data_IF_074924895991
#
_entry.id   IF_074924895991
#
_cell.length_a   1.000
_cell.length_b   1.000
_cell.length_c   1.000
_cell.angle_alpha   90.00
_cell.angle_beta   90.00
_cell.angle_gamma   90.00
#
_symmetry.space_group_name_H-M   'P 1'
#
loop_
_entity.id
_entity.type
_entity.pdbx_description
1 polymer ?
#
# COMPACT_ATOMS: atom_id res chain seq x y z
N UNK A 1 7.56 -27.64 23.25
CA UNK A 1 7.85 -27.98 21.97
C UNK A 1 6.85 -29.20 21.59
N UNK A 2 5.94 -28.85 20.72
CA UNK A 2 5.16 -30.05 20.23
C UNK A 2 5.14 -31.09 19.55
N UNK A 3 5.26 -32.31 20.19
CA UNK A 3 5.37 -33.69 20.36
C UNK A 3 5.58 -34.35 18.38
N UNK A 4 3.66 -32.84 17.75
CA UNK A 4 3.48 -33.48 16.44
C UNK A 4 4.45 -33.05 15.37
N UNK A 5 5.79 -32.37 15.78
CA UNK A 5 6.69 -31.91 14.87
C UNK A 5 7.58 -33.12 14.69
N UNK A 6 7.70 -33.92 16.00
CA UNK A 6 8.57 -35.23 16.00
C UNK A 6 8.19 -36.21 15.14
N UNK A 7 7.41 -36.47 15.14
CA UNK A 7 6.49 -37.98 14.62
C UNK A 7 6.48 -37.29 13.21
N UNK A 8 6.02 -36.59 12.47
CA UNK A 8 6.45 -35.90 11.30
C UNK A 8 7.49 -35.97 10.60
N UNK A 9 8.36 -35.99 11.29
CA UNK A 9 9.70 -36.14 11.08
C UNK A 9 10.61 -37.39 10.65
N UNK A 10 9.62 -38.34 11.64
CA UNK A 10 10.23 -39.51 11.82
C UNK A 10 9.87 -40.04 10.80
N UNK A 11 8.55 -39.92 10.31
CA UNK A 11 7.39 -40.20 9.03
C UNK A 11 8.23 -40.35 7.81
N UNK A 12 8.71 -38.63 7.81
CA UNK A 12 9.64 -38.54 6.56
C UNK A 12 10.69 -39.59 6.37
N UNK A 13 11.21 -39.68 7.66
CA UNK A 13 12.84 -40.31 7.35
C UNK A 13 12.58 -41.81 7.03
N UNK A 14 11.37 -42.17 7.27
CA UNK A 14 11.12 -43.86 7.31
C UNK A 14 10.62 -43.81 5.68
N UNK A 15 9.49 -42.78 5.21
CA UNK A 15 9.05 -43.19 3.88
C UNK A 15 10.48 -42.79 3.18
N UNK A 16 11.53 -42.50 2.88
CA UNK A 16 12.70 -42.19 2.48
C UNK A 16 13.22 -43.92 2.55
N UNK A 17 12.88 -44.48 1.21
CA UNK A 17 13.35 -45.92 0.64
C UNK A 17 14.25 -45.39 0.05
N UNK A 18 15.87 -46.00 -0.23
CA UNK A 18 16.48 -45.35 -1.29
C UNK A 18 16.38 -46.90 -2.34
N UNK A 19 15.49 -46.84 -2.86
CA UNK A 19 15.04 -47.60 -3.98
C UNK A 19 15.63 -47.49 -5.14
N UNK A 20 16.38 -47.72 -6.01
CA UNK A 20 16.78 -47.07 -6.96
C UNK A 20 18.63 -46.55 -7.16
N UNK A 21 19.42 -46.89 -6.70
CA UNK A 21 20.69 -45.92 -7.34
C UNK A 21 21.88 -46.71 -7.42
N UNK A 22 22.12 -48.15 -7.83
CA UNK A 22 23.01 -49.31 -8.09
C UNK A 22 24.04 -48.99 -8.84
N UNK A 23 24.37 -48.25 -9.75
CA UNK A 23 25.00 -47.97 -10.68
C UNK A 23 25.52 -46.38 -10.81
N UNK A 24 26.84 -46.40 -9.95
CA UNK A 24 27.38 -45.19 -10.31
C UNK A 24 29.23 -45.44 -9.07
N UNK A 25 30.17 -45.06 -9.82
CA UNK A 25 31.32 -45.23 -9.40
C UNK A 25 31.81 -44.58 -7.42
N UNK A 26 32.49 -45.66 -6.75
CA UNK A 26 32.74 -45.33 -5.75
C UNK A 26 33.26 -43.82 -5.39
N UNK A 27 33.42 -43.49 -6.21
CA UNK A 27 34.15 -42.24 -5.74
C UNK A 27 32.79 -40.84 -5.90
N UNK A 28 31.79 -41.22 -6.38
CA UNK A 28 31.01 -40.09 -7.12
C UNK A 28 29.93 -40.32 -5.50
N UNK A 29 29.77 -41.46 -5.12
CA UNK A 29 29.34 -41.97 -3.61
C UNK A 29 29.61 -41.15 -2.55
N UNK A 30 31.48 -40.97 -2.38
CA UNK A 30 32.17 -40.64 -1.15
C UNK A 30 31.84 -38.86 -1.36
N UNK A 31 31.86 -38.48 -2.50
CA UNK A 31 31.80 -36.61 -2.52
C UNK A 31 30.12 -36.87 -2.11
N UNK A 32 29.19 -36.84 -2.43
CA UNK A 32 27.87 -36.77 -2.56
C UNK A 32 27.48 -37.24 -0.91
N UNK A 33 27.78 -38.24 -0.44
CA UNK A 33 27.88 -38.78 1.51
C UNK A 33 28.81 -37.47 2.08
N UNK A 34 29.73 -36.81 1.89
CA UNK A 34 31.01 -36.18 2.32
C UNK A 34 29.65 -34.94 2.45
N UNK A 35 29.48 -34.15 1.06
CA UNK A 35 28.60 -32.98 0.82
C UNK A 35 27.09 -32.88 1.66
N UNK A 36 26.42 -34.00 1.56
CA UNK A 36 25.59 -34.19 2.66
C UNK A 36 25.56 -33.99 4.21
N UNK A 37 26.62 -34.88 4.68
CA UNK A 37 27.28 -34.64 6.15
C UNK A 37 27.58 -33.19 6.45
N UNK A 38 28.26 -32.67 5.42
CA UNK A 38 28.78 -30.97 5.63
C UNK A 38 27.26 -30.36 5.72
N UNK A 39 26.48 -30.51 4.65
CA UNK A 39 25.16 -30.02 4.28
C UNK A 39 23.98 -29.71 6.19
N UNK A 40 24.26 -31.18 6.47
CA UNK A 40 23.81 -31.22 7.98
C UNK A 40 24.74 -30.99 8.76
N UNK A 41 25.94 -30.66 8.97
CA UNK A 41 26.41 -30.08 9.94
C UNK A 41 26.24 -28.32 9.95
N UNK A 42 26.02 -27.78 8.47
CA UNK A 42 25.74 -26.64 8.69
C UNK A 42 24.42 -25.89 9.26
N UNK A 43 23.58 -26.88 9.58
CA UNK A 43 22.19 -26.89 9.77
C UNK A 43 21.47 -26.38 11.40
N UNK A 44 22.56 -27.30 12.06
CA UNK A 44 22.25 -27.33 13.70
C UNK A 44 22.61 -25.87 14.70
N UNK A 45 22.18 -25.00 13.82
CA UNK A 45 22.19 -23.88 14.90
C UNK A 45 21.61 -23.94 16.33
N UNK A 46 22.68 -24.17 17.15
CA UNK A 46 21.95 -23.80 18.64
C UNK A 46 21.22 -23.00 19.08
N UNK A 47 20.02 -23.11 19.45
CA UNK A 47 18.62 -22.38 19.87
C UNK A 47 18.79 -22.50 21.42
N UNK A 48 19.31 -21.53 21.95
CA UNK A 48 18.91 -21.32 23.78
C UNK A 48 17.71 -20.79 23.76
N UNK A 49 16.86 -20.73 24.67
CA UNK A 49 15.71 -21.14 25.24
C UNK A 49 16.06 -19.89 26.45
N UNK A 50 15.14 -18.93 26.41
CA UNK A 50 15.16 -18.40 28.44
C UNK A 50 13.87 -18.06 28.58
N UNK A 51 13.64 -18.53 29.87
CA UNK A 51 12.18 -18.84 30.46
C UNK A 51 12.02 -17.24 30.84
N UNK A 52 11.28 -16.88 30.17
CA UNK A 52 10.29 -15.05 30.32
C UNK A 52 9.37 -15.09 30.92
N UNK A 53 8.71 -14.41 31.78
CA UNK A 53 7.42 -13.97 32.00
C UNK A 53 6.72 -13.60 31.15
N UNK A 54 5.65 -13.60 31.23
CA UNK A 54 4.37 -13.45 30.41
C UNK A 54 4.78 -11.98 29.49
N UNK A 55 4.56 -10.83 30.74
CA UNK A 55 5.34 -9.27 30.60
C UNK A 55 6.63 -9.00 29.83
N UNK A 56 7.44 -9.98 30.07
CA UNK A 56 8.85 -9.76 29.48
C UNK A 56 8.81 -9.71 27.79
N UNK A 57 7.92 -10.99 27.29
CA UNK A 57 7.81 -12.17 26.28
C UNK A 57 7.06 -10.83 25.30
N UNK A 58 5.83 -10.33 26.05
CA UNK A 58 5.13 -9.02 25.42
C UNK A 58 6.25 -8.15 25.00
N UNK A 59 7.09 -7.79 25.94
CA UNK A 59 7.91 -6.26 25.70
C UNK A 59 8.74 -7.02 24.41
N UNK A 60 9.46 -8.10 24.12
CA UNK A 60 10.18 -8.46 23.20
C UNK A 60 9.46 -8.87 21.75
N UNK A 61 8.68 -8.79 21.90
CA UNK A 61 7.39 -9.19 20.76
C UNK A 61 7.27 -7.74 20.18
N UNK A 62 6.78 -6.64 21.02
CA UNK A 62 6.87 -4.98 20.60
C UNK A 62 8.35 -4.42 20.13
N UNK A 63 9.32 -4.97 20.48
CA UNK A 63 10.40 -4.56 20.31
C UNK A 63 10.56 -4.95 19.06
N UNK A 64 10.37 -6.51 18.95
CA UNK A 64 10.48 -7.02 17.53
C UNK A 64 9.74 -6.45 16.23
N UNK A 65 8.90 -6.00 16.43
CA UNK A 65 7.14 -5.92 15.57
C UNK A 65 7.81 -4.32 15.32
N UNK A 66 8.21 -3.83 15.90
CA UNK A 66 8.84 -2.02 15.54
C UNK A 66 10.14 -2.29 14.54
N UNK A 67 10.79 -3.60 14.46
CA UNK A 67 12.04 -3.44 13.42
C UNK A 67 11.54 -4.46 12.22
N UNK A 68 10.20 -4.43 12.18
CA UNK A 68 9.79 -5.37 11.24
C UNK A 68 9.61 -3.75 10.20
N UNK A 69 9.97 -4.20 8.85
CA UNK A 69 9.40 -3.15 7.91
C UNK A 69 7.69 -3.55 7.68
N UNK A 70 7.52 -2.24 7.31
CA UNK A 70 5.96 -2.06 6.68
C UNK A 70 6.04 -2.16 5.34
N UNK A 71 5.52 -3.26 4.42
CA UNK A 71 5.46 -3.47 2.89
C UNK A 71 5.02 -2.00 2.59
N UNK A 72 5.80 -2.03 1.47
CA UNK A 72 4.88 -0.65 0.67
C UNK A 72 3.70 -0.62 0.21
N UNK A 73 2.72 0.68 0.42
CA UNK A 73 1.40 0.62 0.06
C UNK A 73 0.88 1.23 -1.00
N UNK A 74 0.48 2.78 -0.83
CA UNK A 74 0.36 3.40 -1.70
C UNK A 74 1.00 3.59 -2.71
N UNK A 75 2.18 3.43 -2.99
CA UNK A 75 3.53 3.65 -4.19
C UNK A 75 3.64 2.58 -4.60
N UNK A 76 2.94 1.29 -4.61
CA UNK A 76 2.92 0.48 -5.67
C UNK A 76 1.77 -0.81 -5.76
N UNK A 77 0.39 0.52 -5.77
CA UNK A 77 -0.88 -0.23 -5.79
C UNK A 77 -0.87 0.41 -7.01
N UNK A 78 -1.65 0.42 -8.26
CA UNK A 78 -2.34 0.82 -9.08
C UNK A 78 -3.21 1.33 -9.34
N UNK A 79 -2.75 2.93 -9.96
CA UNK A 79 -3.29 4.32 -9.37
C UNK A 79 -4.79 4.11 -10.41
N UNK A 80 -5.26 3.11 -11.00
CA UNK A 80 -6.55 2.64 -11.48
C UNK A 80 -7.79 1.98 -10.90
N UNK A 81 -7.18 2.08 -9.50
CA UNK A 81 -8.02 1.34 -8.28
C UNK A 81 -9.52 2.53 -7.99
N UNK A 82 -10.16 1.92 -7.92
CA UNK A 82 -11.62 2.78 -7.28
C UNK A 82 -11.05 3.44 -6.01
N UNK A 83 -10.70 3.14 -5.17
CA UNK A 83 -10.29 3.98 -3.73
C UNK A 83 -9.14 5.37 -3.97
N UNK A 84 -8.55 5.10 -5.00
CA UNK A 84 -7.11 5.97 -5.68
C UNK A 84 -7.99 7.27 -5.71
N UNK A 85 -9.19 7.10 -6.70
CA UNK A 85 -10.31 8.22 -7.54
C UNK A 85 -11.15 8.23 -6.42
N UNK A 86 -12.56 7.62 -7.07
CA UNK A 86 -13.77 7.74 -6.22
C UNK A 86 -13.93 8.21 -4.78
N UNK A 87 -12.91 7.14 -3.73
CA UNK A 87 -12.84 7.05 -2.31
C UNK A 87 -12.23 8.34 -1.54
N UNK A 88 -11.32 8.61 -2.57
CA UNK A 88 -10.29 9.54 -1.92
C UNK A 88 -10.77 10.71 -1.88
N UNK A 89 -11.62 11.26 -3.38
CA UNK A 89 -12.21 11.98 -3.66
C UNK A 89 -14.02 12.24 -2.90
N UNK A 90 -14.74 11.27 -2.37
CA UNK A 90 -15.58 11.62 -1.31
C UNK A 90 -14.96 11.82 0.05
N UNK A 91 -13.84 11.66 0.29
CA UNK A 91 -13.50 11.98 2.10
C UNK A 91 -12.96 13.44 1.69
N UNK A 92 -12.59 14.14 0.83
CA UNK A 92 -11.87 15.76 0.20
C UNK A 92 -12.90 16.36 0.21
N UNK A 93 -14.00 16.00 -0.54
CA UNK A 93 -15.29 16.72 -0.80
C UNK A 93 -16.02 16.70 0.65
N UNK A 94 -16.10 16.04 1.15
CA UNK A 94 -16.64 15.96 2.42
C UNK A 94 -15.63 16.78 3.81
N UNK A 95 -15.33 16.53 3.94
CA UNK A 95 -13.76 17.07 4.63
C UNK A 95 -14.11 18.94 4.30
N UNK A 96 -14.12 18.79 2.86
CA UNK A 96 -14.06 20.48 2.87
C UNK A 96 -15.55 21.00 3.04
N UNK A 97 -16.46 20.27 2.68
CA UNK A 97 -17.72 20.67 2.81
C UNK A 97 -18.14 21.05 4.39
N UNK A 98 -17.58 19.80 5.05
CA UNK A 98 -17.88 20.30 6.92
C UNK A 98 -16.47 21.41 7.13
N UNK A 99 -15.73 21.12 6.75
CA UNK A 99 -14.99 22.15 7.40
C UNK A 99 -15.62 23.81 6.98
N UNK A 100 -15.51 24.05 5.68
CA UNK A 100 -16.61 25.24 5.29
C UNK A 100 -17.52 25.68 6.58
N UNK A 101 -18.45 24.63 7.02
CA UNK A 101 -19.82 24.87 7.14
C UNK A 101 -18.82 25.49 8.86
N UNK A 102 -17.91 24.23 9.72
CA UNK A 102 -17.93 24.77 10.86
C UNK A 102 -16.74 26.06 10.84
N UNK A 103 -16.18 26.48 10.10
CA UNK A 103 -15.53 27.53 9.91
C UNK A 103 -16.22 28.74 9.43
N UNK A 104 -16.93 29.03 9.08
CA UNK A 104 -18.48 29.69 8.47
C UNK A 104 -18.85 30.20 9.76
N UNK A 105 -19.29 28.92 10.29
CA UNK A 105 -19.69 29.26 12.09
C UNK A 105 -18.99 29.45 13.41
N UNK A 106 -18.00 29.31 13.02
CA UNK A 106 -17.15 29.62 14.30
C UNK A 106 -16.88 31.11 13.79
N UNK A 107 -16.50 31.80 12.36
CA UNK A 107 -16.26 32.85 11.95
C UNK A 107 -17.53 34.03 12.43
N UNK A 108 -18.83 33.26 12.37
CA UNK A 108 -20.16 33.89 12.38
C UNK A 108 -20.37 34.51 13.71
N UNK A 109 -19.91 33.28 14.64
CA UNK A 109 -20.00 33.26 15.83
C UNK A 109 -18.68 34.78 16.89
N UNK A 110 -17.63 34.62 15.87
CA UNK A 110 -16.66 35.34 16.33
C UNK A 110 -17.35 36.94 16.00
N UNK A 111 -17.93 37.37 14.60
CA UNK A 111 -18.12 38.08 13.72
C UNK A 111 -18.34 39.23 14.32
N UNK A 112 -19.34 39.65 15.71
CA UNK A 112 -19.69 40.73 16.47
C UNK A 112 -18.36 41.31 17.61
N UNK A 113 -17.40 40.36 17.69
CA UNK A 113 -16.35 40.36 18.54
C UNK A 113 -15.06 41.32 17.52
N UNK A 114 -14.95 40.58 16.00
CA UNK A 114 -14.03 40.97 15.55
C UNK A 114 -14.41 42.03 14.31
N UNK A 115 -15.85 43.02 14.39
CA UNK A 115 -16.63 43.60 13.81
C UNK A 115 -16.54 43.04 12.12
N UNK A 116 -16.61 41.91 11.45
CA UNK A 116 -16.85 41.40 10.51
C UNK A 116 -18.15 41.25 9.99
N UNK A 117 -18.36 42.02 9.08
CA UNK A 117 -19.76 41.61 8.31
C UNK A 117 -19.94 40.72 7.44
N UNK A 118 -20.01 39.90 8.04
CA UNK A 118 -20.77 38.39 6.91
C UNK A 118 -22.07 38.07 7.08
N UNK A 119 -22.38 39.34 6.62
CA UNK A 119 -24.26 39.16 6.11
C UNK A 119 -24.07 38.65 4.83
N UNK A 120 -25.32 38.58 4.48
CA UNK A 120 -25.79 37.46 2.75
C UNK A 120 -25.34 38.71 1.59
N UNK A 121 -25.23 40.14 1.99
CA UNK A 121 -24.92 41.17 1.22
C UNK A 121 -23.45 41.09 0.96
N UNK A 122 -22.83 41.50 2.11
CA UNK A 122 -21.46 41.60 1.74
C UNK A 122 -20.62 39.89 1.16
N UNK A 123 -21.53 38.53 1.20
CA UNK A 123 -20.82 37.68 1.00
C UNK A 123 -21.20 37.31 -0.27
N UNK A 124 -22.51 38.35 -1.04
CA UNK A 124 -22.40 38.17 -2.51
C UNK A 124 -21.67 39.85 -3.28
N UNK A 125 -21.28 40.90 -2.42
CA UNK A 125 -20.34 41.64 -3.03
C UNK A 125 -19.14 41.22 -3.35
N UNK A 126 -18.77 40.47 -1.96
CA UNK A 126 -17.46 39.38 -2.14
C UNK A 126 -17.17 38.63 -3.59
N UNK A 127 -18.36 37.77 -3.85
CA UNK A 127 -18.68 36.63 -4.90
C UNK A 127 -18.53 37.76 -5.67
N UNK A 128 -19.29 39.00 -5.98
CA UNK A 128 -18.76 39.86 -7.15
C UNK A 128 -17.93 40.54 -7.68
N UNK A 129 -16.96 40.58 -5.97
CA UNK A 129 -15.51 41.09 -6.80
C UNK A 129 -14.65 40.24 -6.83
N UNK A 130 -15.03 39.26 -6.73
CA UNK A 130 -13.75 38.03 -7.84
C UNK A 130 -13.43 38.07 -9.08
N UNK A 131 -12.17 37.63 -9.42
CA UNK A 131 -11.66 38.54 -10.86
C UNK A 131 -12.29 37.00 -11.75
N UNK A 132 -12.82 37.65 -13.21
CA UNK A 132 -12.72 36.29 -13.98
C UNK A 132 -12.54 34.86 -14.09
N UNK A 133 -11.41 34.64 -13.51
CA UNK A 133 -11.16 33.34 -14.09
C UNK A 133 -11.13 32.56 -12.58
N UNK A 134 -11.38 33.25 -11.36
CA UNK A 134 -11.94 32.56 -10.29
C UNK A 134 -13.35 32.18 -10.07
N UNK A 135 -14.01 33.13 -11.29
CA UNK A 135 -15.70 33.58 -11.67
C UNK A 135 -16.62 31.99 -12.45
N UNK A 136 -15.16 31.60 -13.05
CA UNK A 136 -16.00 30.82 -14.43
C UNK A 136 -15.30 29.41 -14.13
N UNK A 137 -14.23 29.37 -13.34
CA UNK A 137 -12.89 28.00 -13.59
C UNK A 137 -12.64 27.99 -14.95
N UNK A 138 -12.35 27.16 -15.58
CA UNK A 138 -11.59 26.97 -16.79
C UNK A 138 -12.88 26.99 -17.75
N UNK A 139 -12.72 28.05 -18.42
CA UNK A 139 -14.00 28.39 -19.36
C UNK A 139 -14.31 27.68 -20.35
N UNK A 140 -15.76 27.52 -20.80
CA UNK A 140 -16.23 26.40 -21.48
C UNK A 140 -15.31 26.35 -22.60
N UNK A 141 -14.44 27.19 -23.25
CA UNK A 141 -13.77 27.33 -24.13
C UNK A 141 -12.32 26.27 -23.20
N UNK A 142 -11.98 26.67 -22.90
CA UNK A 142 -10.68 25.49 -22.12
C UNK A 142 -10.82 24.07 -21.67
N UNK A 143 -12.52 23.90 -21.25
CA UNK A 143 -12.78 22.68 -21.34
C UNK A 143 -13.12 22.27 -22.40
N UNK A 144 -13.58 22.87 -23.54
CA UNK A 144 -13.70 22.36 -25.02
C UNK A 144 -12.51 21.78 -25.72
N UNK A 145 -11.28 22.92 -25.63
CA UNK A 145 -9.32 22.71 -25.61
C UNK A 145 -9.35 21.31 -25.46
N UNK A 146 -9.81 21.31 -24.01
CA UNK A 146 -9.07 19.97 -23.00
C UNK A 146 -9.67 18.65 -23.60
N UNK A 147 -11.49 18.59 -23.56
CA UNK A 147 -12.03 17.48 -24.42
C UNK A 147 -11.85 17.07 -26.03
N UNK A 148 -11.15 17.99 -26.80
CA UNK A 148 -10.36 17.94 -28.03
C UNK A 148 -9.22 17.34 -28.21
N UNK A 149 -8.74 18.09 -27.38
CA UNK A 149 -7.55 17.14 -26.92
C UNK A 149 -7.21 15.59 -26.61
N UNK A 150 -8.23 15.44 -25.96
CA UNK A 150 -8.35 13.96 -25.35
C UNK A 150 -8.60 13.07 -26.80
N UNK A 151 -10.06 13.66 -27.51
CA UNK A 151 -10.54 13.08 -28.62
C UNK A 151 -8.94 12.70 -29.38
N UNK A 152 -8.62 13.52 -30.37
CA UNK A 152 -7.54 13.91 -31.26
C UNK A 152 -6.65 12.52 -30.75
N UNK A 153 -6.30 12.63 -29.45
CA UNK A 153 -5.12 12.09 -28.74
C UNK A 153 -5.97 10.22 -28.79
N UNK A 154 -6.75 10.13 -28.47
CA UNK A 154 -7.45 8.71 -28.22
C UNK A 154 -7.62 8.33 -30.02
N UNK A 155 -8.27 8.98 -31.12
CA UNK A 155 -8.28 8.66 -32.82
C UNK A 155 -6.40 8.38 -32.92
N UNK A 156 -5.52 9.51 -32.88
CA UNK A 156 -3.99 9.02 -33.29
C UNK A 156 -3.71 7.38 -32.81
N UNK A 157 -4.00 7.50 -31.39
CA UNK A 157 -3.74 6.34 -30.51
C UNK A 157 -4.09 5.01 -31.23
N UNK A 158 -5.24 4.86 -31.62
CA UNK A 158 -6.21 3.79 -32.16
C UNK A 158 -5.47 3.93 -33.15
N UNK A 159 -5.02 4.54 -34.13
CA UNK A 159 -4.65 4.63 -35.89
C UNK A 159 -3.19 4.14 -35.54
N UNK A 160 -2.49 4.57 -34.96
CA UNK A 160 -1.37 3.82 -34.67
C UNK A 160 -1.05 2.62 -34.04
N UNK A 161 -1.95 2.10 -33.58
CA UNK A 161 -2.50 0.69 -33.05
C UNK A 161 -2.67 -0.29 -34.02
N UNK A 162 -3.96 0.38 -35.08
CA UNK A 162 -4.32 -0.11 -36.30
C UNK A 162 -3.01 -0.31 -37.78
N UNK A 163 -1.86 0.66 -37.31
CA UNK A 163 -0.61 0.04 -38.01
C UNK A 163 0.15 -0.62 -37.86
N UNK A 164 0.17 -1.45 -36.79
CA UNK A 164 0.78 -2.28 -35.70
C UNK A 164 0.24 -4.22 -35.86
N UNK A 165 -0.40 -4.10 -37.06
CA UNK A 165 -1.02 -5.70 -37.40
C UNK A 165 -1.18 -5.68 -38.89
#
# INVERSE_FOLDING_TARGET
MNAQRVGVMALRRAAAKPSMALVAPSIARGLIVRSALQAQALQSRAITTQKLSHDEANKVLASQRLNRPVAPHLTIYDPAQIWYGASIMQRYTGMAYAGALYAGSLAYLAAPLLGWHLESASLVAFAASLPVAAKVGFGKADIAKATNAIWVASVIGSLGLALLW
#
